data_IF_553485129534
#
_entry.id   IF_553485129534
#
_cell.length_a   1.000
_cell.length_b   1.000
_cell.length_c   1.000
_cell.angle_alpha   90.00
_cell.angle_beta   90.00
_cell.angle_gamma   90.00
#
_symmetry.space_group_name_H-M   'P 1'
#
loop_
_entity.id
_entity.type
_entity.pdbx_description
1 polymer ?
#
# COMPACT_ATOMS: atom_id res chain seq x y z
N UNK A 1 11.82 14.21 17.41
CA UNK A 1 11.43 12.93 16.51
C UNK A 1 12.72 13.08 15.57
N UNK A 2 13.80 12.27 16.04
CA UNK A 2 14.56 12.43 14.49
C UNK A 2 14.58 11.65 13.37
N UNK A 3 15.13 12.64 12.49
CA UNK A 3 14.89 12.01 10.99
C UNK A 3 16.36 10.68 10.96
N UNK A 4 15.14 9.90 10.02
CA UNK A 4 15.38 8.44 9.58
C UNK A 4 16.70 8.78 8.63
N UNK A 5 17.95 9.52 8.80
CA UNK A 5 19.00 9.58 7.15
C UNK A 5 19.37 7.92 6.69
N UNK A 6 19.20 8.30 5.57
CA UNK A 6 19.29 6.83 4.83
C UNK A 6 18.96 5.75 4.98
N UNK A 7 18.19 5.13 5.93
CA UNK A 7 17.87 4.34 6.43
C UNK A 7 16.88 3.75 5.74
N UNK A 8 16.67 2.06 4.88
CA UNK A 8 15.83 1.30 4.48
C UNK A 8 14.54 1.66 5.41
N UNK A 9 13.42 2.21 5.61
CA UNK A 9 12.70 1.92 6.92
C UNK A 9 10.64 1.62 5.87
N UNK A 10 10.65 0.08 6.64
CA UNK A 10 8.75 0.44 6.39
C UNK A 10 8.31 0.64 7.34
N UNK A 11 7.26 1.51 7.08
CA UNK A 11 6.09 1.61 8.20
C UNK A 11 4.94 1.07 7.59
N UNK A 12 4.02 0.29 8.90
CA UNK A 12 2.59 -0.01 8.61
C UNK A 12 1.72 0.87 9.48
N UNK A 13 0.50 1.00 8.31
CA UNK A 13 -0.36 1.75 8.96
C UNK A 13 -2.02 1.01 8.89
N UNK A 14 -2.31 0.69 10.08
CA UNK A 14 -3.43 -0.34 10.26
C UNK A 14 -4.95 0.75 10.16
N UNK A 15 -6.42 0.02 9.51
CA UNK A 15 -7.22 0.47 9.76
C UNK A 15 -8.07 -0.53 10.29
N UNK A 16 -9.19 0.36 10.86
CA UNK A 16 -10.34 -1.02 11.14
C UNK A 16 -10.93 -1.43 10.45
N UNK A 17 -11.08 -0.97 8.98
CA UNK A 17 -11.84 -1.43 7.77
C UNK A 17 -11.55 -0.95 6.66
N UNK A 18 -11.30 -1.04 5.51
CA UNK A 18 -11.35 -0.60 3.87
C UNK A 18 -13.15 -0.38 4.03
N UNK A 19 -13.45 0.92 3.45
CA UNK A 19 -14.85 1.81 3.34
C UNK A 19 -15.23 0.66 1.71
N UNK A 20 -16.22 1.09 2.07
CA UNK A 20 -17.06 0.21 0.66
C UNK A 20 -16.93 0.80 -0.56
N UNK A 21 -16.64 -0.15 -1.52
CA UNK A 21 -17.15 0.89 -3.31
C UNK A 21 -18.16 -0.06 -4.12
N UNK A 22 -19.49 0.76 -3.84
CA UNK A 22 -20.50 -0.05 -4.48
C UNK A 22 -20.41 0.19 -5.67
N UNK A 23 -19.65 1.22 -6.64
CA UNK A 23 -19.57 1.19 -7.92
C UNK A 23 -18.46 -0.20 -7.89
N UNK A 24 -18.11 -0.79 -7.63
CA UNK A 24 -17.13 -2.07 -7.92
C UNK A 24 -17.93 -3.10 -7.09
N UNK A 25 -18.87 -2.98 -6.84
CA UNK A 25 -19.48 -3.72 -5.84
C UNK A 25 -18.95 -4.31 -4.36
N UNK A 26 -18.07 -3.72 -4.33
CA UNK A 26 -17.12 -4.16 -3.00
C UNK A 26 -17.82 -3.60 -1.42
N UNK A 27 -18.53 -4.33 -0.52
CA UNK A 27 -18.27 -4.19 1.00
C UNK A 27 -17.36 -3.62 1.49
N UNK A 28 -17.81 -3.02 2.64
CA UNK A 28 -16.22 -3.01 3.61
C UNK A 28 -15.72 -4.08 3.72
N UNK A 29 -14.23 -4.14 4.71
CA UNK A 29 -13.55 -5.31 4.79
C UNK A 29 -12.81 -5.13 5.58
N UNK A 30 -12.35 -5.76 7.18
CA UNK A 30 -10.77 -5.58 7.56
C UNK A 30 -10.10 -5.70 7.58
N UNK A 31 -9.87 -7.38 6.23
CA UNK A 31 -9.34 -8.06 5.78
C UNK A 31 -8.21 -7.19 4.81
N UNK A 32 -6.44 -6.75 4.84
CA UNK A 32 -5.74 -5.90 4.28
C UNK A 32 -6.06 -4.53 4.38
N UNK A 33 -6.26 -4.48 5.67
CA UNK A 33 -7.09 -2.88 5.73
C UNK A 33 -5.79 -2.34 6.24
N UNK A 34 -4.73 -2.22 5.73
CA UNK A 34 -3.82 -1.35 6.20
C UNK A 34 -2.95 -1.12 4.71
N UNK A 35 -2.01 0.34 4.94
CA UNK A 35 -0.73 0.29 3.97
C UNK A 35 0.57 0.39 4.72
N UNK A 36 1.08 0.36 3.53
CA UNK A 36 3.02 -0.04 4.16
C UNK A 36 3.50 1.31 3.37
N UNK A 37 4.32 2.43 3.89
CA UNK A 37 5.10 3.14 3.18
C UNK A 37 6.16 2.44 3.48
N UNK A 38 7.16 2.30 1.76
CA UNK A 38 8.91 2.06 1.94
C UNK A 38 9.24 3.08 1.84
N UNK A 39 10.66 3.85 2.51
CA UNK A 39 11.29 4.67 2.22
C UNK A 39 12.66 4.33 2.08
N UNK A 40 13.55 5.24 1.14
CA UNK A 40 14.63 4.16 0.70
C UNK A 40 14.76 3.22 -0.12
N UNK A 41 14.00 2.26 0.16
CA UNK A 41 13.79 1.19 -0.49
C UNK A 41 12.90 1.35 -1.90
N UNK A 42 13.20 -0.07 -2.70
CA UNK A 42 12.51 -0.55 -3.66
C UNK A 42 11.12 -0.80 -3.46
N UNK A 43 11.19 -2.28 -1.97
CA UNK A 43 10.27 -3.05 -2.39
C UNK A 43 9.42 -2.83 -0.74
N UNK A 44 8.81 -3.51 -0.03
CA UNK A 44 8.14 -3.52 0.92
C UNK A 44 9.31 -4.25 2.16
N UNK A 45 10.23 -4.98 1.67
CA UNK A 45 11.46 -5.20 1.82
C UNK A 45 12.36 -4.59 1.50
N UNK A 46 13.29 -4.10 2.49
CA UNK A 46 14.34 -3.41 3.00
C UNK A 46 15.25 -4.08 2.08
N UNK A 47 15.51 -4.55 1.03
CA UNK A 47 16.88 -4.91 0.26
C UNK A 47 17.26 -4.49 -0.51
N UNK A 48 16.70 -3.61 -0.93
CA UNK A 48 17.62 -2.81 -2.29
C UNK A 48 17.10 -1.30 -2.05
N UNK A 49 17.87 -0.42 -1.95
CA UNK A 49 17.96 1.25 -1.81
C UNK A 49 17.62 2.00 -3.09
N UNK A 50 16.90 2.66 -2.42
CA UNK A 50 16.50 3.74 -3.82
C UNK A 50 16.20 4.99 -2.54
N UNK A 51 16.46 6.14 -3.64
CA UNK A 51 15.33 7.25 -3.46
C UNK A 51 14.29 7.36 -3.38
N UNK A 52 13.78 6.74 -3.87
CA UNK A 52 12.14 6.69 -4.01
C UNK A 52 11.27 6.42 -2.74
N UNK A 53 10.06 7.10 -3.10
CA UNK A 53 9.55 6.54 -1.40
C UNK A 53 8.02 5.82 -2.28
N UNK A 54 8.19 4.89 -2.02
CA UNK A 54 6.51 4.12 -2.17
C UNK A 54 5.83 3.61 -1.40
N UNK A 55 4.14 4.08 -2.08
CA UNK A 55 3.15 3.98 -0.69
C UNK A 55 2.45 2.37 -1.49
N UNK A 56 1.90 1.38 -0.56
CA UNK A 56 1.42 0.06 -1.24
C UNK A 56 0.40 -0.01 -0.45
N UNK A 57 -0.88 -0.27 -1.27
CA UNK A 57 -2.05 -0.05 -0.46
C UNK A 57 -2.30 -1.88 -0.68
N UNK A 58 -2.95 -2.31 0.69
CA UNK A 58 -2.96 -3.19 0.93
C UNK A 58 -3.99 -3.99 0.22
N UNK A 59 -4.78 -5.15 -0.67
CA UNK A 59 -6.26 -5.53 -0.46
C UNK A 59 -6.29 -7.00 -1.18
N UNK A 60 -7.41 -7.50 -0.92
CA UNK A 60 -7.61 -8.72 -0.75
C UNK A 60 -7.21 -9.74 -2.48
N UNK A 61 -6.37 -10.41 -2.32
CA UNK A 61 -5.97 -11.49 -3.80
C UNK A 61 -7.34 -10.95 -4.40
N UNK A 62 -8.34 -11.32 -4.38
CA UNK A 62 -9.56 -11.45 -5.56
C UNK A 62 -10.27 -10.26 -5.84
N UNK A 63 -9.89 -8.99 -4.82
CA UNK A 63 -10.34 -7.66 -5.21
C UNK A 63 -8.98 -6.33 -5.90
N UNK A 64 -8.31 -6.45 -6.57
CA UNK A 64 -7.28 -5.75 -6.85
C UNK A 64 -7.55 -4.09 -7.03
N UNK A 65 -9.15 -4.28 -8.14
CA UNK A 65 -9.86 -3.32 -8.07
C UNK A 65 -10.25 -1.69 -7.24
N UNK A 66 -9.78 -2.64 -5.58
CA UNK A 66 -9.86 -2.09 -4.65
C UNK A 66 -8.78 -1.04 -4.16
N UNK A 67 -7.84 -1.29 -4.03
CA UNK A 67 -6.36 -1.09 -4.64
C UNK A 67 -6.06 0.10 -5.19
N UNK A 68 -6.44 0.05 -6.78
CA UNK A 68 -6.81 1.20 -7.62
C UNK A 68 -7.73 2.04 -7.12
N UNK A 69 -8.62 2.08 -6.67
CA UNK A 69 -9.78 2.80 -6.34
C UNK A 69 -9.20 4.09 -5.04
N UNK A 70 -9.05 3.02 -4.57
CA UNK A 70 -8.42 3.75 -2.89
C UNK A 70 -7.25 4.50 -3.07
N UNK A 71 -6.11 4.28 -4.34
CA UNK A 71 -4.70 5.31 -4.70
C UNK A 71 -5.58 6.29 -5.69
N UNK A 72 -7.02 5.99 -6.43
CA UNK A 72 -7.64 7.64 -6.90
C UNK A 72 -7.99 8.49 -6.14
N UNK A 73 -8.43 8.51 -5.13
CA UNK A 73 -9.18 9.12 -3.72
C UNK A 73 -7.58 10.41 -3.44
N UNK A 74 -6.51 9.78 -3.62
CA UNK A 74 -5.65 10.70 -3.59
C UNK A 74 -4.24 11.61 -4.54
N UNK A 75 -4.89 10.76 -5.28
CA UNK A 75 -4.50 11.52 -6.95
C UNK A 75 -3.21 10.85 -7.13
N UNK A 76 -3.16 9.41 -6.52
CA UNK A 76 -1.53 9.04 -6.66
C UNK A 76 -1.39 8.25 -7.86
N UNK A 77 -0.79 8.45 -8.49
CA UNK A 77 -0.55 7.31 -9.72
C UNK A 77 0.14 5.60 -9.12
N UNK A 78 -0.66 5.10 -9.81
CA UNK A 78 -0.50 3.39 -9.68
C UNK A 78 0.83 3.21 -10.21
N UNK A 79 2.07 2.89 -9.59
CA UNK A 79 2.94 1.89 -9.91
C UNK A 79 2.99 0.82 -10.44
N UNK A 80 3.44 0.66 -11.90
CA UNK A 80 3.16 -1.35 -12.17
C UNK A 80 2.12 -1.72 -11.66
N UNK A 81 2.53 -3.29 -12.22
CA UNK A 81 1.49 -4.18 -11.34
C UNK A 81 1.64 -4.15 -10.44
N UNK A 82 -0.01 -5.12 -10.07
CA UNK A 82 -0.26 -5.44 -8.64
C UNK A 82 1.01 -6.36 -8.74
N UNK A 83 1.59 -6.16 -7.02
CA UNK A 83 1.90 -7.12 -6.36
C UNK A 83 1.59 -8.11 -5.61
N UNK A 84 1.95 -9.47 -5.84
CA UNK A 84 1.27 -10.52 -4.84
C UNK A 84 2.45 -10.54 -3.77
N UNK A 85 2.15 -10.38 -2.44
CA UNK A 85 3.04 -10.60 -1.35
C UNK A 85 2.65 -12.41 -1.49
N UNK A 86 3.82 -12.57 -1.04
CA UNK A 86 3.84 -14.17 -1.06
C UNK A 86 3.48 -14.12 0.37
N UNK A 87 2.32 -15.07 1.16
CA UNK A 87 1.89 -15.25 2.29
C UNK A 87 3.11 -15.91 3.02
#
# INVERSE_FOLDING_TARGET
>A
MEAAGGEMVAARWDFSSWPPVPELGLGNTCRCAFITVSLNARSIYPEVPSADHTLYIHAEQFHPERATWLASQVGLKILGEPQMSAL
#
